data_IF_553221242005
#
_entry.id   IF_553221242005
#
_cell.length_a   1.000
_cell.length_b   1.000
_cell.length_c   1.000
_cell.angle_alpha   90.00
_cell.angle_beta   90.00
_cell.angle_gamma   90.00
#
_symmetry.space_group_name_H-M   'P 1'
#
loop_
_entity.id
_entity.type
_entity.pdbx_description
1 polymer ?
#
# COMPACT_ATOMS: atom_id res chain seq x y z
N UNK A 1 -5.66 -5.52 5.34
CA UNK A 1 -4.51 -5.94 6.91
C UNK A 1 -4.82 -4.89 7.28
N UNK A 2 -4.99 -4.76 9.28
CA UNK A 2 -5.61 -3.92 9.87
C UNK A 2 -4.74 -4.49 11.18
N UNK A 3 -4.43 -3.22 12.07
CA UNK A 3 -3.55 -3.28 13.36
C UNK A 3 -2.70 -3.76 13.38
N UNK A 4 -1.60 -3.42 12.58
CA UNK A 4 -0.25 -4.60 12.92
C UNK A 4 0.61 -3.45 12.83
N UNK A 5 0.99 -3.52 14.04
CA UNK A 5 1.93 -2.40 15.24
C UNK A 5 3.53 -3.15 14.71
N UNK A 6 3.70 -3.86 14.31
CA UNK A 6 5.01 -4.72 14.42
C UNK A 6 5.40 -5.13 12.49
N UNK A 7 4.51 -5.05 11.94
CA UNK A 7 4.62 -5.40 10.60
C UNK A 7 5.42 -4.31 9.50
N UNK A 8 6.55 -4.68 9.57
CA UNK A 8 7.52 -3.48 8.52
C UNK A 8 7.66 -3.47 7.07
N UNK A 9 7.32 -4.81 6.77
CA UNK A 9 7.20 -5.50 5.35
C UNK A 9 6.49 -6.10 5.18
N UNK A 10 5.85 -6.12 3.69
CA UNK A 10 4.79 -7.59 3.50
C UNK A 10 5.07 -8.08 2.50
N UNK A 11 4.62 -9.10 2.26
CA UNK A 11 4.78 -10.28 0.53
C UNK A 11 3.54 -9.98 0.31
N UNK A 12 3.55 -9.73 -1.09
CA UNK A 12 1.96 -9.69 -1.75
C UNK A 12 2.03 -10.74 -3.13
N UNK A 13 2.79 -11.56 -3.05
CA UNK A 13 3.10 -12.55 -4.18
C UNK A 13 1.75 -13.71 -4.03
N UNK A 14 0.83 -13.21 -2.63
CA UNK A 14 -0.61 -14.03 -2.30
C UNK A 14 -1.89 -13.44 -3.00
N UNK A 15 -1.50 -12.16 -3.47
CA UNK A 15 -2.65 -11.06 -3.47
C UNK A 15 -2.90 -11.11 -4.74
N UNK A 16 -2.75 -11.74 -5.83
CA UNK A 16 -2.61 -11.58 -7.10
C UNK A 16 -3.88 -12.23 -7.53
N UNK A 17 -4.88 -12.46 -6.99
CA UNK A 17 -6.69 -12.79 -6.69
C UNK A 17 -7.26 -11.65 -6.28
N UNK A 18 -6.71 -10.61 -5.46
CA UNK A 18 -7.23 -9.62 -5.05
C UNK A 18 -7.96 -8.68 -6.33
N UNK A 19 -8.91 -7.55 -5.75
CA UNK A 19 -9.08 -6.87 -6.75
C UNK A 19 -8.86 -5.27 -5.69
N UNK A 20 -9.09 -5.74 -4.65
CA UNK A 20 -9.16 -4.51 -3.58
C UNK A 20 -8.50 -4.95 -2.45
N UNK A 21 -7.60 -3.79 -1.75
CA UNK A 21 -6.28 -3.82 -0.62
C UNK A 21 -7.06 -2.87 0.57
N UNK A 22 -6.85 -2.54 1.63
CA UNK A 22 -6.90 -1.84 2.68
C UNK A 22 -5.94 -2.11 3.76
N UNK A 23 -5.16 -0.83 3.97
CA UNK A 23 -4.13 -1.04 4.75
C UNK A 23 -4.04 0.00 6.21
N UNK A 24 -4.81 -0.78 7.22
CA UNK A 24 -5.57 0.61 8.00
C UNK A 24 -3.94 0.22 9.69
N UNK A 25 -4.27 1.55 10.35
CA UNK A 25 -3.44 1.23 11.42
C UNK A 25 -2.01 0.37 11.34
N UNK A 26 -1.25 0.17 10.67
CA UNK A 26 -0.09 -0.09 10.48
C UNK A 26 1.47 0.97 10.58
N UNK A 27 1.16 1.51 11.84
CA UNK A 27 2.03 2.85 11.28
C UNK A 27 3.51 1.96 11.75
N UNK A 28 3.84 0.91 11.00
CA UNK A 28 5.48 0.26 11.64
C UNK A 28 5.82 0.34 9.87
N UNK A 29 4.50 -0.29 9.09
CA UNK A 29 4.63 -0.22 7.86
C UNK A 29 5.55 0.46 6.45
N UNK A 30 6.84 -0.34 6.74
CA UNK A 30 7.58 0.85 6.09
C UNK A 30 7.42 1.29 4.46
N UNK A 31 7.55 -0.08 3.59
CA UNK A 31 7.03 0.16 2.14
C UNK A 31 6.27 -0.68 1.63
N UNK A 32 6.32 -0.35 0.32
CA UNK A 32 5.66 -1.57 -0.65
C UNK A 32 6.91 -1.95 -1.48
N UNK A 33 6.45 -3.38 -1.85
CA UNK A 33 7.55 -4.21 -2.34
C UNK A 33 8.31 -3.63 -3.23
N UNK A 34 9.26 -3.97 -3.94
CA UNK A 34 10.31 -3.60 -4.74
C UNK A 34 9.47 -4.02 -5.97
N UNK A 35 8.87 -5.07 -6.20
CA UNK A 35 7.96 -5.22 -7.87
C UNK A 35 6.69 -4.29 -7.52
N UNK A 36 6.49 -3.95 -6.35
CA UNK A 36 4.70 -3.35 -6.35
C UNK A 36 3.95 -4.33 -6.17
N UNK A 37 2.86 -3.51 -6.28
CA UNK A 37 1.52 -4.37 -5.79
C UNK A 37 0.71 -5.06 -7.45
N UNK A 38 0.10 -6.26 -7.05
CA UNK A 38 -0.17 -6.78 -8.29
C UNK A 38 -1.11 -6.21 -9.70
N UNK A 39 -1.34 -6.51 -10.41
CA UNK A 39 -1.78 -5.75 -11.56
C UNK A 39 -3.38 -5.99 -11.49
N UNK A 40 -3.78 -7.42 -10.50
CA UNK A 40 -5.54 -7.33 -10.33
C UNK A 40 -5.61 -6.32 -8.98
N UNK A 41 -4.89 -5.77 -8.51
CA UNK A 41 -5.32 -4.66 -7.52
C UNK A 41 -5.70 -3.29 -8.26
N UNK A 42 -6.98 -3.43 -8.22
CA UNK A 42 -7.51 -1.81 -8.93
C UNK A 42 -8.14 -0.82 -7.63
N UNK A 43 -8.21 -1.18 -6.14
CA UNK A 43 -8.61 -0.38 -5.49
C UNK A 43 -7.09 -0.48 -4.28
N UNK A 44 -7.02 0.40 -3.60
CA UNK A 44 -5.84 -0.01 -2.89
C UNK A 44 -6.75 1.71 -1.41
N UNK A 45 -6.60 1.44 -0.23
CA UNK A 45 -6.78 2.36 1.00
C UNK A 45 -5.66 2.30 1.81
N UNK A 46 -4.99 3.10 2.44
CA UNK A 46 -3.73 3.68 3.12
C UNK A 46 -4.63 4.29 4.09
N UNK A 47 -4.77 4.02 5.31
CA UNK A 47 -5.22 4.35 6.43
C UNK A 47 -4.60 4.77 8.11
N UNK A 48 -3.88 5.82 8.38
CA UNK A 48 -3.34 5.58 9.61
C UNK A 48 -2.03 4.85 9.14
N UNK A 49 -1.25 4.92 8.42
CA UNK A 49 -0.04 3.87 8.30
C UNK A 49 1.21 5.20 7.60
N UNK A 50 1.11 5.98 8.38
CA UNK A 50 2.28 7.54 8.47
C UNK A 50 3.51 7.33 7.35
N UNK A 51 4.04 6.30 7.75
CA UNK A 51 4.93 5.34 7.07
C UNK A 51 4.83 5.23 5.41
N UNK A 52 4.21 4.68 5.11
CA UNK A 52 3.85 3.99 4.20
C UNK A 52 2.79 5.20 3.06
N UNK A 53 2.19 6.52 3.96
CA UNK A 53 1.34 7.07 3.26
C UNK A 53 2.22 8.50 2.79
N UNK A 54 3.59 8.68 3.62
CA UNK A 54 4.43 9.91 2.96
C UNK A 54 4.86 9.05 1.75
N UNK A 55 5.39 8.02 1.55
CA UNK A 55 6.05 6.92 0.29
C UNK A 55 4.99 6.85 -0.79
N UNK A 56 3.57 6.63 -0.42
CA UNK A 56 2.90 6.32 -1.94
C UNK A 56 1.84 7.58 -1.97
N UNK A 57 2.42 8.94 -1.92
CA UNK A 57 2.02 10.02 -2.54
C UNK A 57 2.76 10.27 -3.83
N UNK A 58 1.05 10.88 -4.53
CA UNK A 58 1.72 11.27 -5.95
C UNK A 58 2.43 12.87 -6.16
N UNK A 59 3.22 13.03 -7.07
CA UNK A 59 3.66 11.89 -8.17
C UNK A 59 5.27 11.55 -7.56
N UNK A 60 5.57 12.10 -6.60
CA UNK A 60 7.10 12.09 -6.28
C UNK A 60 7.31 10.99 -5.00
N UNK A 61 6.35 10.50 -4.68
CA UNK A 61 6.40 9.39 -3.22
C UNK A 61 7.61 8.00 -4.13
N UNK A 62 8.13 7.65 -3.48
CA UNK A 62 8.77 6.81 -3.89
C UNK A 62 8.85 5.67 -4.00
N UNK A 63 7.45 5.24 -3.54
CA UNK A 63 6.37 4.11 -3.67
C UNK A 63 5.45 3.77 -5.22
N UNK A 64 5.23 5.62 -5.25
CA UNK A 64 4.29 5.97 -6.28
C UNK A 64 4.37 4.89 -7.44
N UNK A 65 5.42 4.60 -8.11
CA UNK A 65 5.46 3.95 -9.18
C UNK A 65 4.64 2.38 -9.06
N UNK A 66 4.52 1.84 -7.97
CA UNK A 66 4.44 0.61 -7.60
C UNK A 66 2.76 0.69 -7.21
N UNK A 67 2.30 1.42 -7.81
CA UNK A 67 0.60 1.75 -7.03
C UNK A 67 0.33 2.93 -8.72
N UNK A 68 0.78 3.59 -9.55
CA UNK A 68 0.59 4.36 -10.24
C UNK A 68 -0.72 3.32 -11.18
N UNK A 69 -0.84 2.07 -11.28
CA UNK A 69 -1.69 1.36 -11.86
C UNK A 69 -2.95 1.08 -11.43
N UNK A 70 -2.97 1.69 -9.89
CA UNK A 70 -4.42 1.33 -9.41
C UNK A 70 -5.16 2.32 -9.25
N UNK A 71 -6.55 2.43 -10.13
CA UNK A 71 -7.52 3.22 -10.28
C UNK A 71 -8.42 4.15 -9.03
N UNK A 72 -8.12 2.90 -8.51
CA UNK A 72 -8.99 4.16 -6.77
C UNK A 72 -8.12 3.75 -5.60
N UNK A 73 -7.35 4.76 -5.50
CA UNK A 73 -6.49 5.31 -4.71
C UNK A 73 -6.95 6.10 -3.52
N UNK A 74 -6.92 5.64 -2.25
CA UNK A 74 -7.26 6.52 -1.11
C UNK A 74 -6.22 6.46 0.17
N UNK A 75 -5.94 7.33 0.23
CA UNK A 75 -4.54 8.05 1.12
C UNK A 75 -5.39 8.62 2.37
N UNK A 76 -4.97 8.30 3.04
CA UNK A 76 -5.65 9.51 4.49
C UNK A 76 -4.64 9.36 5.81
N UNK A 77 -5.17 10.41 6.89
CA UNK A 77 -4.39 10.41 8.08
C UNK A 77 -4.92 8.87 8.71
#
# INVERSE_FOLDING_TARGET
IQYCQNLKKMHYKGLCHLSSLSLLYCPSLECLPAEGLPKSISSLEIFNCPLLKERCQSPDGEDWEKIAHIKKLHVWP
#
